data_IF_566416065255
#
_entry.id   IF_566416065255
#
_cell.length_a   1.000
_cell.length_b   1.000
_cell.length_c   1.000
_cell.angle_alpha   90.00
_cell.angle_beta   90.00
_cell.angle_gamma   90.00
#
_symmetry.space_group_name_H-M   'P 1'
#
loop_
_entity.id
_entity.type
_entity.pdbx_description
1 polymer ?
#
# COMPACT_ATOMS: atom_id res chain seq x y z
N UNK A 1 -0.13 15.92 3.07
CA UNK A 1 0.55 16.39 1.72
C UNK A 1 0.54 15.18 1.07
N UNK A 2 0.37 14.76 0.04
CA UNK A 2 0.88 13.68 -0.88
C UNK A 2 1.07 13.78 -2.04
N UNK A 3 2.38 13.54 -2.50
CA UNK A 3 2.77 13.42 -3.90
C UNK A 3 3.12 12.66 -4.77
N UNK A 4 2.62 12.72 -6.37
CA UNK A 4 2.96 11.43 -7.03
C UNK A 4 3.95 12.31 -8.40
N UNK A 5 5.10 11.77 -8.58
CA UNK A 5 5.97 11.72 -9.85
C UNK A 5 5.83 11.86 -11.22
N UNK A 6 6.00 12.68 -11.87
CA UNK A 6 6.17 13.04 -13.57
C UNK A 6 7.29 13.08 -13.98
N UNK A 7 7.48 12.57 -15.02
CA UNK A 7 8.87 13.34 -16.16
C UNK A 7 8.29 14.99 -16.21
N UNK A 8 9.09 15.61 -15.84
CA UNK A 8 9.16 16.81 -16.02
C UNK A 8 8.18 17.99 -15.86
N UNK A 9 6.98 17.82 -15.27
CA UNK A 9 6.13 18.47 -15.04
C UNK A 9 4.96 17.70 -13.97
N UNK A 10 5.13 17.80 -12.30
CA UNK A 10 4.48 17.10 -10.82
C UNK A 10 3.36 17.51 -10.85
N UNK A 11 2.34 16.78 -11.43
CA UNK A 11 0.71 16.92 -11.38
C UNK A 11 0.29 16.54 -9.90
N UNK A 12 -0.24 17.01 -8.83
CA UNK A 12 -0.62 16.46 -7.72
C UNK A 12 -1.98 16.77 -7.60
N UNK A 13 -2.69 15.78 -7.43
CA UNK A 13 -4.12 15.17 -6.86
C UNK A 13 -4.44 14.92 -5.79
N UNK A 14 -5.69 15.14 -5.04
CA UNK A 14 -6.39 14.96 -4.07
C UNK A 14 -7.33 13.88 -4.00
N UNK A 15 -7.33 12.69 -3.30
CA UNK A 15 -8.55 11.77 -3.52
C UNK A 15 -9.83 12.49 -3.16
N UNK A 16 -10.78 12.17 -3.56
CA UNK A 16 -12.52 12.69 -2.90
C UNK A 16 -12.74 11.97 -1.55
N UNK A 17 -13.69 12.08 -0.79
CA UNK A 17 -14.30 11.04 0.45
C UNK A 17 -14.90 9.53 0.01
N UNK A 18 -14.89 9.81 -1.72
CA UNK A 18 -15.28 8.37 -2.65
C UNK A 18 -14.09 7.82 -2.76
N UNK A 19 -12.67 7.91 -2.93
CA UNK A 19 -11.97 7.68 -3.27
C UNK A 19 -11.87 7.45 -4.55
N UNK A 20 -12.50 8.64 -5.09
CA UNK A 20 -12.69 9.10 -6.79
C UNK A 20 -10.94 10.24 -7.07
N UNK A 21 -10.35 10.17 -7.46
CA UNK A 21 -9.05 11.08 -7.96
C UNK A 21 -9.65 11.27 -9.79
N UNK A 22 -8.94 12.42 -10.20
CA UNK A 22 -8.32 13.19 -11.44
C UNK A 22 -7.78 13.91 -11.46
N UNK A 23 -6.89 13.44 -12.71
CA UNK A 23 -5.72 14.08 -13.48
C UNK A 23 -5.67 15.09 -14.45
N UNK A 24 -6.00 16.21 -15.09
CA UNK A 24 -6.55 16.43 -15.94
C UNK A 24 -5.63 17.43 -16.86
N UNK A 25 -6.33 18.01 -17.74
CA UNK A 25 -5.00 18.47 -19.27
C UNK A 25 -4.03 17.97 -19.58
N UNK A 26 -3.91 16.22 -19.12
CA UNK A 26 -2.72 15.76 -19.93
C UNK A 26 -2.82 15.68 -21.22
N UNK A 27 -1.32 15.84 -22.16
CA UNK A 27 -0.91 15.82 -23.36
C UNK A 27 -1.14 14.50 -23.65
N UNK A 28 -1.92 14.30 -25.03
CA UNK A 28 -1.64 12.87 -26.00
C UNK A 28 -0.59 13.12 -26.09
N UNK A 29 -0.04 11.54 -26.49
CA UNK A 29 1.39 10.90 -26.59
C UNK A 29 2.49 10.93 -25.84
N UNK A 30 2.04 10.97 -24.82
CA UNK A 30 3.43 11.28 -24.25
C UNK A 30 3.02 9.95 -22.78
N UNK A 31 4.23 9.79 -21.90
CA UNK A 31 3.87 9.12 -20.88
C UNK A 31 4.21 9.18 -19.45
N UNK A 32 3.03 8.80 -19.07
CA UNK A 32 2.66 9.02 -17.24
C UNK A 32 3.01 8.06 -16.49
N UNK A 33 3.25 8.42 -15.14
CA UNK A 33 3.45 7.88 -14.52
C UNK A 33 2.66 8.02 -13.36
N UNK A 34 1.85 6.98 -12.38
CA UNK A 34 0.85 7.53 -11.25
C UNK A 34 1.75 6.38 -10.09
N UNK A 35 1.82 7.84 -9.22
CA UNK A 35 2.11 6.71 -7.99
C UNK A 35 1.37 7.22 -6.83
N UNK A 36 0.09 6.50 -6.32
CA UNK A 36 -0.24 6.58 -5.26
C UNK A 36 0.24 7.39 -4.05
N UNK A 37 0.63 8.28 -2.63
CA UNK A 37 0.58 8.76 -1.50
C UNK A 37 0.17 8.88 -0.32
N UNK A 38 0.08 7.89 0.79
CA UNK A 38 -0.61 8.06 1.81
C UNK A 38 0.19 7.84 2.97
N UNK A 39 0.50 8.58 3.84
CA UNK A 39 1.51 8.52 4.61
C UNK A 39 0.76 9.00 6.45
N UNK A 40 -0.45 9.29 6.91
CA UNK A 40 -1.32 9.41 7.75
C UNK A 40 -1.97 8.60 8.50
N UNK A 41 -2.29 8.67 9.93
CA UNK A 41 -3.07 8.33 10.72
C UNK A 41 -2.61 6.45 11.46
N UNK A 42 -1.26 6.18 11.89
CA UNK A 42 -0.64 5.30 11.50
C UNK A 42 -1.54 3.91 11.93
N UNK A 43 -2.64 4.55 13.03
CA UNK A 43 -3.45 3.28 13.86
C UNK A 43 -4.91 3.61 13.33
N UNK A 44 -4.93 4.07 12.40
CA UNK A 44 -6.09 4.19 11.85
C UNK A 44 -6.63 2.88 11.27
N UNK A 45 -8.00 2.27 12.29
CA UNK A 45 -8.74 0.68 12.10
C UNK A 45 -7.27 -0.49 12.63
N UNK A 46 -6.73 0.07 13.14
CA UNK A 46 -5.33 -0.91 13.50
C UNK A 46 -5.71 -1.20 15.01
N UNK A 47 -6.07 -2.75 15.41
CA UNK A 47 -6.29 -3.15 16.60
C UNK A 47 -5.69 -4.07 17.24
N UNK A 48 -5.87 -4.32 18.71
CA UNK A 48 -4.65 -5.43 19.10
C UNK A 48 -5.08 -6.49 18.72
N UNK A 49 -6.31 -7.22 17.60
CA UNK A 49 -6.51 -8.32 17.54
C UNK A 49 -5.79 -8.63 16.01
N UNK A 50 -5.10 -7.57 15.23
CA UNK A 50 -4.30 -7.54 14.01
C UNK A 50 -2.84 -8.66 14.70
N UNK A 51 -2.33 -7.86 15.55
CA UNK A 51 -1.37 -8.85 16.40
C UNK A 51 -1.95 -10.08 16.94
N UNK A 52 -2.75 -10.52 17.10
CA UNK A 52 -3.02 -12.06 17.34
C UNK A 52 -2.97 -12.44 15.72
N UNK A 53 -3.62 -12.33 14.77
CA UNK A 53 -3.32 -12.88 13.55
C UNK A 53 -2.51 -13.14 13.08
N UNK A 54 -1.25 -11.70 13.49
CA UNK A 54 0.09 -12.14 12.64
C UNK A 54 0.99 -12.73 13.80
N UNK A 55 0.68 -13.19 14.78
CA UNK A 55 1.37 -14.23 15.97
C UNK A 55 0.62 -15.48 15.41
N UNK A 56 -0.55 -15.99 14.90
CA UNK A 56 -1.23 -16.86 14.97
C UNK A 56 -0.53 -17.24 13.19
N UNK A 57 0.20 -16.49 12.47
CA UNK A 57 0.07 -16.68 10.63
C UNK A 57 1.52 -17.08 11.32
N UNK A 58 2.95 -16.54 12.20
CA UNK A 58 4.09 -17.06 12.43
C UNK A 58 4.31 -18.23 12.84
N UNK A 59 3.22 -18.88 13.79
CA UNK A 59 2.93 -19.80 14.14
C UNK A 59 2.50 -21.07 13.61
N UNK A 60 1.89 -20.60 12.13
CA UNK A 60 1.32 -21.66 11.35
C UNK A 60 -0.12 -22.02 11.74
N UNK A 61 -0.41 -21.38 12.69
CA UNK A 61 -1.60 -22.29 13.06
C UNK A 61 -3.23 -21.75 12.70
N UNK A 62 -3.04 -20.56 11.70
CA UNK A 62 -3.98 -19.72 11.08
C UNK A 62 -3.42 -18.56 10.13
N UNK A 63 -3.00 -19.14 8.81
CA UNK A 63 -2.21 -18.37 8.04
C UNK A 63 -3.47 -17.04 7.48
N UNK A 64 -3.03 -16.06 7.33
CA UNK A 64 -3.46 -15.10 6.56
C UNK A 64 -3.75 -15.22 5.46
N UNK A 65 -5.58 -14.97 5.17
CA UNK A 65 -6.00 -15.74 3.60
C UNK A 65 -5.82 -14.96 2.82
N UNK A 66 -5.34 -13.85 2.31
CA UNK A 66 -4.97 -12.69 1.54
C UNK A 66 -3.83 -12.31 0.86
N UNK A 67 -3.26 -12.44 0.09
CA UNK A 67 -1.85 -11.35 -0.31
C UNK A 67 -1.63 -9.84 0.44
N UNK A 68 -2.72 -8.95 0.45
CA UNK A 68 -2.97 -7.45 0.92
C UNK A 68 -2.93 -7.76 2.28
N UNK A 69 -3.24 -8.88 3.33
CA UNK A 69 -2.97 -8.49 4.76
C UNK A 69 -1.31 -9.33 4.84
N UNK A 70 -0.68 -10.17 4.17
CA UNK A 70 0.52 -10.69 4.00
C UNK A 70 1.54 -9.27 3.98
N UNK A 71 0.90 -8.42 3.23
CA UNK A 71 1.72 -7.41 2.66
C UNK A 71 1.33 -6.30 4.28
N UNK A 72 0.29 -6.04 4.78
CA UNK A 72 -0.12 -5.29 5.75
C UNK A 72 0.73 -5.75 7.08
N UNK A 73 1.13 -7.07 7.00
CA UNK A 73 1.67 -7.89 8.36
C UNK A 73 2.77 -7.16 8.51
N UNK A 74 3.51 -7.26 7.20
CA UNK A 74 5.15 -6.75 6.89
C UNK A 74 4.95 -5.34 7.51
N UNK A 75 5.57 -4.97 8.31
CA UNK A 75 5.31 -3.56 9.16
C UNK A 75 6.56 -2.74 8.73
N UNK A 76 7.83 -3.17 8.66
CA UNK A 76 9.26 -2.56 8.67
C UNK A 76 9.54 -2.63 7.18
N UNK A 77 8.62 -3.58 5.89
CA UNK A 77 8.78 -3.40 4.83
C UNK A 77 10.13 -4.40 4.26
N UNK A 78 10.08 -5.45 5.19
CA UNK A 78 11.41 -6.34 4.94
C UNK A 78 10.81 -7.59 3.46
N UNK A 79 9.91 -7.65 3.57
CA UNK A 79 9.34 -8.61 2.56
C UNK A 79 9.22 -10.03 3.37
N UNK A 80 9.14 -10.09 4.53
CA UNK A 80 8.81 -11.05 5.28
C UNK A 80 7.81 -10.67 6.65
N UNK A 81 7.18 -11.52 7.15
CA UNK A 81 6.15 -11.55 8.49
C UNK A 81 7.41 -12.21 9.45
N UNK A 82 7.72 -11.33 10.57
CA UNK A 82 8.55 -11.79 11.93
C UNK A 82 7.63 -11.01 12.75
N UNK A 83 8.90 -11.65 14.40
CA UNK A 83 8.10 -11.18 15.42
C UNK A 83 8.89 -9.81 15.64
N UNK A 84 9.49 -9.01 14.44
CA UNK A 84 9.65 -7.88 14.99
C UNK A 84 8.60 -6.99 14.61
N UNK A 85 7.83 -7.06 13.59
CA UNK A 85 6.90 -6.72 12.76
C UNK A 85 5.73 -6.45 13.99
N UNK A 86 5.49 -7.55 14.97
CA UNK A 86 4.71 -7.33 15.81
C UNK A 86 5.10 -6.63 17.10
N UNK A 87 6.93 -6.43 17.34
CA UNK A 87 6.64 -5.38 18.45
C UNK A 87 6.39 -3.99 18.09
N UNK A 88 7.09 -3.56 16.31
CA UNK A 88 7.10 -2.37 16.02
C UNK A 88 5.47 -2.09 16.00
N UNK A 89 4.42 -3.08 15.42
CA UNK A 89 2.98 -2.59 15.41
C UNK A 89 2.68 -2.32 17.30
N UNK A 90 2.87 -3.34 17.94
CA UNK A 90 2.80 -3.07 19.20
C UNK A 90 3.54 -1.00 19.88
N UNK A 91 4.61 -1.65 19.40
CA UNK A 91 5.37 0.07 19.69
C UNK A 91 4.33 1.59 19.47
N UNK A 92 4.03 1.44 17.61
CA UNK A 92 3.00 2.14 17.42
C UNK A 92 1.33 2.31 18.40
N UNK A 93 0.99 0.95 18.78
CA UNK A 93 -0.32 0.94 19.47
C UNK A 93 -0.23 1.55 20.84
N UNK A 94 0.97 1.68 21.44
CA UNK A 94 1.33 2.05 22.95
C UNK A 94 1.93 3.64 22.60
N UNK A 95 1.96 3.78 21.09
CA UNK A 95 2.07 5.45 21.02
C UNK A 95 4.29 5.49 21.37
N UNK A 96 4.31 4.76 21.74
CA UNK A 96 6.24 4.37 21.85
C UNK A 96 6.65 5.64 20.45
N UNK A 97 6.45 4.91 19.45
CA UNK A 97 6.55 5.40 18.30
C UNK A 97 5.14 5.97 17.63
N UNK A 98 5.80 7.30 16.27
CA UNK A 98 4.66 8.06 16.19
C UNK A 98 4.03 7.68 14.41
N UNK A 99 5.40 6.90 13.94
CA UNK A 99 5.45 6.98 12.51
C UNK A 99 6.28 5.82 12.38
N UNK A 100 5.99 5.10 11.11
CA UNK A 100 7.03 4.03 10.87
C UNK A 100 8.50 4.60 10.42
N UNK A 101 9.13 3.93 10.40
CA UNK A 101 10.72 4.47 9.88
C UNK A 101 10.89 4.08 9.12
N UNK A 102 10.15 2.99 7.87
CA UNK A 102 10.96 2.43 6.94
C UNK A 102 10.11 2.34 6.08
N UNK A 103 9.02 2.36 6.48
CA UNK A 103 7.67 2.27 5.53
C UNK A 103 6.56 3.06 5.60
N UNK A 104 5.11 3.55 4.40
CA UNK A 104 4.22 4.25 4.35
C UNK A 104 2.95 3.59 5.49
N UNK A 105 2.57 4.32 5.84
CA UNK A 105 1.36 3.45 6.65
C UNK A 105 0.22 3.16 5.76
N UNK A 106 0.65 3.88 4.67
CA UNK A 106 -0.55 2.94 3.48
C UNK A 106 0.54 2.53 2.61
N UNK A 107 -0.07 1.34 1.88
CA UNK A 107 0.80 1.42 0.66
C UNK A 107 -0.47 0.88 -0.75
N UNK A 108 0.19 0.72 -1.77
CA UNK A 108 -0.72 0.65 -2.97
C UNK A 108 -0.83 -0.19 -3.79
N UNK A 109 -1.33 -0.74 -4.63
CA UNK A 109 -1.22 -2.11 -5.35
C UNK A 109 -2.20 -1.54 -6.66
N UNK A 110 -2.08 -1.94 -8.10
CA UNK A 110 -3.01 -1.20 -8.88
C UNK A 110 -3.88 -2.81 -8.75
N UNK A 111 -4.99 -2.60 -9.29
CA UNK A 111 -6.73 -3.02 -8.55
C UNK A 111 -6.70 -4.43 -9.89
N UNK A 112 -6.27 -4.38 -11.14
CA UNK A 112 -5.71 -5.16 -12.03
C UNK A 112 -4.95 -6.26 -11.60
N UNK A 113 -3.83 -5.94 -10.52
CA UNK A 113 -2.76 -6.42 -10.55
C UNK A 113 -3.10 -7.69 -9.60
N UNK A 114 -2.55 -9.57 -10.47
CA UNK A 114 -2.99 -10.53 -10.10
C UNK A 114 -1.51 -11.29 -9.41
N UNK A 115 -1.74 -11.63 -8.22
CA UNK A 115 -0.26 -12.33 -7.29
C UNK A 115 -0.12 -13.13 -7.82
N UNK A 116 0.77 -13.92 -8.61
CA UNK A 116 1.40 -15.02 -8.93
C UNK A 116 1.27 -16.02 -7.85
N UNK A 117 1.35 -15.72 -6.94
CA UNK A 117 1.38 -16.59 -5.77
C UNK A 117 0.58 -15.82 -4.54
N UNK A 118 -0.65 -16.12 -3.97
CA UNK A 118 -1.46 -15.33 -3.28
C UNK A 118 -1.21 -15.68 -1.86
N UNK A 119 -0.24 -16.84 -1.69
CA UNK A 119 0.40 -17.44 -0.11
C UNK A 119 1.53 -17.01 0.04
N UNK A 120 2.26 -16.45 -0.89
CA UNK A 120 3.27 -15.45 -0.82
C UNK A 120 3.88 -14.71 -1.58
N UNK A 121 2.80 -13.29 -1.61
CA UNK A 121 3.05 -12.05 -2.59
C UNK A 121 4.72 -11.84 -2.16
N UNK A 122 5.27 -11.96 -1.34
CA UNK A 122 6.73 -11.29 -1.55
C UNK A 122 8.09 -12.09 -2.12
N UNK A 123 7.28 -13.19 -3.01
CA UNK A 123 8.41 -13.92 -4.27
C UNK A 123 8.42 -13.41 -5.14
N UNK A 124 7.94 -12.69 -5.70
CA UNK A 124 7.24 -11.35 -7.10
C UNK A 124 7.46 -9.83 -6.43
N UNK A 125 8.34 -9.19 -7.34
CA UNK A 125 7.67 -7.99 -7.01
C UNK A 125 6.56 -7.29 -7.50
N UNK A 126 6.04 -6.91 -6.62
CA UNK A 126 4.38 -5.97 -7.42
C UNK A 126 4.75 -4.62 -8.04
N UNK A 127 3.94 -4.51 -8.78
CA UNK A 127 3.94 -2.51 -8.98
C UNK A 127 3.15 -1.64 -7.67
N UNK A 128 3.57 -0.82 -7.37
CA UNK A 128 2.90 0.14 -6.56
C UNK A 128 2.84 1.34 -7.31
N UNK A 129 2.53 1.64 -8.66
CA UNK A 129 2.68 2.59 -9.78
C UNK A 129 2.09 2.20 -11.21
N UNK A 130 1.10 2.67 -11.50
CA UNK A 130 1.01 2.58 -12.64
C UNK A 130 1.46 3.14 -13.98
N UNK A 131 2.16 2.94 -15.02
CA UNK A 131 2.40 3.41 -15.75
C UNK A 131 1.47 3.43 -17.73
N UNK A 132 1.81 4.41 -18.25
CA UNK A 132 0.77 4.85 -18.99
C UNK A 132 1.45 5.16 -20.18
N UNK A 133 1.37 4.43 -21.33
CA UNK A 133 2.57 5.03 -22.25
C UNK A 133 1.68 5.40 -23.13
N UNK A 134 2.29 6.59 -23.91
CA UNK A 134 1.73 7.03 -25.05
C UNK A 134 0.17 7.32 -24.63
N UNK A 135 -0.38 8.25 -23.95
CA UNK A 135 -1.78 8.67 -23.53
C UNK A 135 -2.46 8.91 -25.18
N UNK A 136 -3.20 8.35 -25.14
CA UNK A 136 -3.92 8.63 -26.69
C UNK A 136 -5.28 9.12 -26.00
N UNK A 137 -6.19 9.04 -25.00
CA UNK A 137 -7.28 9.04 -24.65
C UNK A 137 -7.55 9.21 -23.31
N UNK A 138 -8.85 9.63 -22.62
CA UNK A 138 -9.02 9.41 -21.10
C UNK A 138 -9.25 7.98 -20.37
N UNK A 139 -8.19 8.00 -19.44
CA UNK A 139 -8.55 6.39 -18.79
C UNK A 139 -9.17 6.68 -17.58
N UNK A 140 -10.51 6.31 -17.72
CA UNK A 140 -11.17 6.49 -16.28
C UNK A 140 -10.92 4.96 -15.25
N UNK A 141 -10.27 3.20 -16.15
CA UNK A 141 -9.84 2.45 -14.76
C UNK A 141 -8.43 2.48 -14.10
N UNK A 142 -8.18 3.42 -14.01
CA UNK A 142 -6.69 3.43 -13.35
C UNK A 142 -7.51 3.47 -11.79
N UNK A 143 -7.46 1.76 -11.19
CA UNK A 143 -8.18 1.89 -9.99
C UNK A 143 -6.79 1.36 -8.69
N UNK A 144 -6.67 1.41 -7.94
CA UNK A 144 -5.76 1.03 -6.49
C UNK A 144 -6.26 0.54 -5.17
N UNK A 145 -5.95 -0.35 -5.13
CA UNK A 145 -5.95 -1.02 -3.57
C UNK A 145 -4.99 -0.36 -2.79
N UNK A 146 -5.84 0.16 -2.03
CA UNK A 146 -4.95 -0.12 -0.65
C UNK A 146 -4.78 -0.34 0.49
N UNK A 147 -3.77 -0.37 1.42
CA UNK A 147 -3.27 -1.49 1.81
C UNK A 147 -3.09 -0.57 3.53
N UNK A 148 -3.70 -0.83 4.53
CA UNK A 148 -3.07 -0.51 5.62
C UNK A 148 -1.93 -1.13 6.68
N UNK A 149 -1.03 -0.39 6.64
CA UNK A 149 0.27 -1.72 7.27
C UNK A 149 -0.34 -1.44 9.03
N UNK A 150 0.00 -3.28 8.89
CA UNK A 150 -0.42 -3.72 10.67
C UNK A 150 -2.31 -3.91 10.52
N UNK A 151 -2.83 -3.92 9.24
CA UNK A 151 -4.37 -4.00 9.17
C UNK A 151 -4.45 -5.69 9.22
N UNK A 152 -4.73 -6.58 9.51
CA UNK A 152 -5.10 -8.21 9.07
C UNK A 152 -6.58 -8.93 8.95
#
# INVERSE_FOLDING_TARGET
>A
MRKCSFGDALATTQTSATGTYGVYNLETGYDYSLTPYKDDDHLNGISTFDLVLISKHILNVQPLDSPYKIIAADINNSGSITTMDMVLLRRLILTIDQALTNNTSWRFIPADYVFQNPVNPFAENFPEVMNINDLEADKLDLNFVAIKGGRC
#
